data_IF_193616791217
#
_entry.id   IF_193616791217
#
_cell.length_a   1.000
_cell.length_b   1.000
_cell.length_c   1.000
_cell.angle_alpha   90.00
_cell.angle_beta   90.00
_cell.angle_gamma   90.00
#
_symmetry.space_group_name_H-M   'P 1'
#
loop_
_entity.id
_entity.type
_entity.pdbx_description
1 polymer ?
#
# COMPACT_ATOMS: atom_id res chain seq x y z
N UNK A 1 -9.75 12.67 4.51
CA UNK A 1 -9.96 12.04 5.57
C UNK A 1 -9.52 13.79 6.80
N UNK A 2 -9.89 12.78 7.77
CA UNK A 2 -9.00 13.91 8.96
C UNK A 2 -7.64 13.17 9.81
N UNK A 3 -7.37 13.95 10.13
CA UNK A 3 -5.99 13.72 10.66
C UNK A 3 -5.75 12.44 11.91
N UNK A 4 -6.36 12.12 12.53
CA UNK A 4 -6.63 10.74 13.63
C UNK A 4 -6.99 9.79 12.69
N UNK A 5 -7.71 9.58 11.85
CA UNK A 5 -7.80 8.31 10.78
C UNK A 5 -6.42 8.09 9.85
N UNK A 6 -5.70 9.51 9.36
CA UNK A 6 -4.62 9.34 8.64
C UNK A 6 -3.67 8.87 9.66
N UNK A 7 -3.34 9.43 10.64
CA UNK A 7 -2.45 8.43 11.91
C UNK A 7 -2.40 7.26 11.66
N UNK A 8 -3.51 6.61 12.38
CA UNK A 8 -4.23 5.43 12.69
C UNK A 8 -4.09 4.80 11.35
N UNK A 9 -4.17 4.42 10.40
CA UNK A 9 -4.23 3.56 9.25
C UNK A 9 -2.47 3.87 8.93
N UNK A 10 -1.71 4.68 8.92
CA UNK A 10 -0.67 5.35 8.35
C UNK A 10 0.42 4.61 9.79
N UNK A 11 0.04 4.14 11.24
CA UNK A 11 0.47 3.61 11.81
C UNK A 11 0.15 2.10 11.82
N UNK A 12 -0.92 1.83 11.55
CA UNK A 12 -0.73 -0.25 10.75
C UNK A 12 -0.11 -0.02 9.62
N UNK A 13 0.11 0.25 9.18
CA UNK A 13 1.68 0.62 7.76
C UNK A 13 2.86 0.53 8.58
N UNK A 14 3.04 1.07 9.19
CA UNK A 14 4.83 1.85 9.73
C UNK A 14 4.73 2.69 11.07
N UNK A 15 5.66 3.64 10.78
CA UNK A 15 5.27 5.11 11.32
C UNK A 15 5.24 6.04 10.90
N UNK A 16 3.94 6.37 11.25
CA UNK A 16 3.19 7.54 10.60
C UNK A 16 4.23 9.13 10.58
N UNK A 17 4.74 9.62 9.81
CA UNK A 17 5.09 11.00 9.70
C UNK A 17 4.43 12.29 9.54
N UNK A 18 3.53 12.03 8.16
CA UNK A 18 3.64 13.00 7.38
C UNK A 18 1.93 12.92 6.59
N UNK A 19 1.18 13.87 6.34
CA UNK A 19 0.23 13.44 5.51
C UNK A 19 -0.34 15.18 4.46
N UNK A 20 -0.08 14.65 3.25
CA UNK A 20 -0.47 16.40 2.52
C UNK A 20 -1.27 16.64 2.55
N UNK A 21 -1.63 17.85 2.53
CA UNK A 21 -2.81 18.35 2.70
C UNK A 21 -2.49 20.22 1.83
N UNK A 22 -3.29 20.47 1.80
CA UNK A 22 -3.54 21.52 1.14
C UNK A 22 -3.35 22.73 2.24
N UNK A 23 -3.14 24.26 2.25
CA UNK A 23 -3.26 25.18 2.94
C UNK A 23 -4.65 25.71 4.11
N UNK A 24 -5.41 24.91 3.31
CA UNK A 24 -6.63 25.15 4.07
C UNK A 24 -6.56 23.69 5.56
N UNK A 25 -5.87 23.02 5.15
CA UNK A 25 -5.82 21.64 6.29
C UNK A 25 -6.33 20.11 5.65
N UNK A 26 -6.85 20.33 4.36
CA UNK A 26 -7.29 19.07 3.57
C UNK A 26 -6.47 18.46 2.50
N UNK A 27 -7.17 17.13 2.40
CA UNK A 27 -6.64 16.45 1.50
C UNK A 27 -7.15 16.71 0.11
N UNK A 28 -6.36 16.41 -0.59
CA UNK A 28 -6.75 16.58 -2.06
C UNK A 28 -6.64 15.46 -3.16
N UNK A 29 -7.99 15.54 -3.77
CA UNK A 29 -8.43 14.63 -4.58
C UNK A 29 -9.22 13.33 -3.81
N UNK A 30 -8.76 12.10 -4.70
CA UNK A 30 -9.83 10.83 -3.69
C UNK A 30 -8.73 9.26 -3.34
N UNK A 31 -7.19 10.24 -3.10
CA UNK A 31 -6.14 9.60 -2.96
C UNK A 31 -6.35 10.07 -1.57
N UNK A 32 -5.68 9.76 -0.32
CA UNK A 32 -4.42 10.49 0.25
C UNK A 32 -3.15 10.06 0.16
N UNK A 33 -2.49 10.63 0.42
CA UNK A 33 -0.73 10.49 0.07
C UNK A 33 -0.17 11.17 1.39
N UNK A 34 0.37 10.16 2.29
CA UNK A 34 1.06 10.14 3.54
C UNK A 34 2.27 9.61 3.61
N UNK A 35 3.10 10.35 4.39
CA UNK A 35 4.76 9.78 4.48
C UNK A 35 4.96 9.26 5.82
N UNK A 36 5.12 7.70 5.66
CA UNK A 36 5.17 6.75 6.44
C UNK A 36 6.54 5.72 6.66
N UNK A 37 6.93 5.91 7.48
CA UNK A 37 8.54 4.88 7.78
C UNK A 37 8.03 3.48 8.16
N UNK A 38 8.18 2.67 7.07
CA UNK A 38 7.72 1.28 7.00
C UNK A 38 9.34 0.60 7.20
N UNK A 39 9.37 -0.61 7.33
CA UNK A 39 10.00 -1.58 8.12
C UNK A 39 10.89 -2.02 6.37
N UNK A 40 11.64 -2.09 5.42
CA UNK A 40 12.24 -3.07 4.42
C UNK A 40 12.10 -4.42 4.36
N UNK A 41 12.12 -4.90 5.61
CA UNK A 41 12.63 -6.11 5.82
C UNK A 41 11.08 -7.05 5.53
N UNK A 42 10.16 -6.30 5.89
CA UNK A 42 8.80 -6.69 5.92
C UNK A 42 8.27 -6.72 4.42
N UNK A 43 7.25 -7.88 4.15
CA UNK A 43 6.04 -7.82 2.71
C UNK A 43 5.79 -6.42 3.03
N UNK A 44 5.38 -5.79 1.85
CA UNK A 44 4.70 -4.06 1.92
C UNK A 44 3.16 -4.71 2.08
N UNK A 45 2.59 -4.10 2.86
CA UNK A 45 0.82 -4.39 3.30
C UNK A 45 0.28 -3.60 2.29
N UNK A 46 -0.56 -4.40 1.52
CA UNK A 46 -1.41 -4.50 0.43
C UNK A 46 -2.75 -3.72 0.88
N UNK A 47 -3.33 -4.06 1.61
CA UNK A 47 -4.58 -3.32 1.49
C UNK A 47 -4.79 -3.47 3.62
N UNK A 48 -5.65 -2.69 4.16
CA UNK A 48 -5.86 -2.73 5.94
C UNK A 48 -7.64 -2.71 5.52
N UNK A 49 -7.96 -3.79 6.53
CA UNK A 49 -9.31 -3.79 6.68
C UNK A 49 -9.55 -2.40 8.29
N UNK A 50 -10.72 -1.78 7.80
CA UNK A 50 -10.53 -0.70 9.03
C UNK A 50 -12.33 -0.72 9.40
N UNK A 51 -12.94 -1.28 10.45
CA UNK A 51 -14.20 -0.64 10.85
C UNK A 51 -14.35 0.66 11.42
N UNK A 52 -15.83 0.82 11.22
CA UNK A 52 -16.23 2.14 11.43
C UNK A 52 -16.51 2.42 12.85
N UNK A 53 -16.91 3.38 14.01
CA UNK A 53 -17.77 3.18 14.75
C UNK A 53 -18.87 2.72 14.83
N UNK A 54 -19.49 2.49 13.74
CA UNK A 54 -20.91 1.96 13.42
C UNK A 54 -21.15 0.51 12.92
N UNK A 55 -19.96 0.25 12.88
CA UNK A 55 -19.90 -1.55 12.75
C UNK A 55 -19.40 -1.59 10.99
N UNK A 56 -19.83 -0.49 9.84
CA UNK A 56 -19.39 -0.72 8.60
C UNK A 56 -18.30 -1.15 8.23
N UNK A 57 -17.35 -2.08 7.45
CA UNK A 57 -15.95 -2.41 6.97
C UNK A 57 -15.60 -1.63 5.90
N UNK A 58 -14.67 -0.71 5.68
CA UNK A 58 -13.70 -0.69 4.87
C UNK A 58 -12.61 -1.00 4.37
N UNK A 59 -12.18 -1.43 2.70
CA UNK A 59 -10.78 -1.96 2.59
C UNK A 59 -10.17 -0.51 2.36
N UNK A 60 -8.63 -0.33 2.70
CA UNK A 60 -7.80 0.75 2.15
C UNK A 60 -6.84 0.20 1.93
N UNK A 61 -6.62 0.11 0.29
CA UNK A 61 -5.76 -0.03 -0.78
C UNK A 61 -4.64 0.25 -0.23
N UNK A 62 -3.57 0.28 -0.67
CA UNK A 62 -1.99 0.60 -0.54
C UNK A 62 -1.25 0.75 -1.90
N UNK A 63 -0.72 1.91 -2.20
CA UNK A 63 -0.14 2.30 -3.68
C UNK A 63 1.28 2.74 -3.30
N UNK A 64 2.29 2.46 -3.24
CA UNK A 64 4.26 3.23 -2.67
C UNK A 64 4.72 3.97 -4.02
N UNK A 65 4.46 5.43 -3.81
CA UNK A 65 5.60 6.44 -4.56
C UNK A 65 7.31 6.14 -4.73
N UNK A 66 7.73 5.83 -5.62
CA UNK A 66 9.01 5.80 -5.69
C UNK A 66 9.40 4.57 -5.38
N UNK A 67 8.53 3.40 -4.95
CA UNK A 67 8.98 1.98 -5.03
C UNK A 67 10.18 1.81 -5.56
N UNK A 68 11.22 0.46 -5.01
CA UNK A 68 12.06 0.36 -5.38
C UNK A 68 11.96 -0.93 -6.11
N UNK A 69 12.72 -1.66 -7.08
CA UNK A 69 12.39 -3.37 -7.11
C UNK A 69 12.13 -4.29 -6.12
N UNK A 70 11.05 -5.05 -5.60
CA UNK A 70 10.96 -5.86 -4.62
C UNK A 70 10.52 -7.14 -5.29
N UNK A 71 10.27 -7.91 -4.79
CA UNK A 71 9.34 -9.44 -4.82
C UNK A 71 8.66 -9.65 -5.05
N UNK A 72 8.13 -10.30 -5.76
CA UNK A 72 6.69 -10.27 -6.32
C UNK A 72 5.70 -11.75 -5.84
N UNK A 73 6.96 -12.62 -5.24
CA UNK A 73 6.50 -13.69 -4.18
C UNK A 73 6.14 -13.22 -3.02
N UNK A 74 7.27 -12.60 -2.66
CA UNK A 74 6.96 -12.68 -0.88
C UNK A 74 6.65 -11.00 -0.27
N UNK A 75 6.71 -10.46 -1.13
CA UNK A 75 6.29 -8.98 -0.99
C UNK A 75 7.54 -7.80 -0.94
N UNK A 76 8.32 -8.32 0.13
CA UNK A 76 10.32 -8.00 0.35
C UNK A 76 10.51 -6.55 -0.46
N UNK A 77 11.40 -5.74 -0.11
CA UNK A 77 12.53 -4.66 -1.00
C UNK A 77 13.64 -5.71 -1.45
N UNK A 78 14.32 -5.41 -1.91
CA UNK A 78 15.90 -5.29 -2.03
C UNK A 78 16.17 -6.90 -2.84
N UNK A 79 15.15 -7.52 -3.52
CA UNK A 79 15.54 -8.23 -4.31
C UNK A 79 14.49 -8.62 -5.32
N UNK A 80 14.46 -9.63 -6.38
CA UNK A 80 13.61 -10.42 -7.62
C UNK A 80 12.85 -11.94 -6.81
N UNK A 81 12.09 -12.26 -7.83
CA UNK A 81 11.45 -13.32 -7.78
C UNK A 81 12.59 -14.58 -7.81
N UNK A 82 13.39 -14.57 -8.50
CA UNK A 82 14.19 -15.83 -8.80
C UNK A 82 15.20 -15.74 -7.97
N UNK A 83 14.88 -14.32 -6.77
CA UNK A 83 16.52 -14.80 -5.59
C UNK A 83 15.55 -15.11 -4.30
N UNK A 84 14.41 -15.25 -4.03
CA UNK A 84 13.68 -14.88 -3.14
C UNK A 84 13.71 -16.64 -2.23
N UNK A 85 14.47 -16.22 -0.86
CA UNK A 85 14.73 -17.70 0.22
C UNK A 85 13.54 -18.33 -0.11
N UNK A 86 12.33 -17.68 -0.06
CA UNK A 86 10.65 -18.79 0.22
C UNK A 86 10.82 -19.69 -0.83
N UNK A 87 11.86 -19.55 -2.18
CA UNK A 87 11.66 -20.58 -3.48
C UNK A 87 12.68 -21.74 -3.30
N UNK A 88 13.50 -21.52 -1.99
CA UNK A 88 14.25 -22.76 -1.55
C UNK A 88 13.77 -23.62 -0.46
N UNK A 89 12.75 -22.94 0.51
CA UNK A 89 12.40 -23.77 1.54
C UNK A 89 11.55 -25.13 1.11
N UNK A 90 11.59 -26.28 2.09
CA UNK A 90 11.06 -27.40 2.19
C UNK A 90 9.57 -27.41 1.93
N UNK A 91 8.95 -27.51 0.95
CA UNK A 91 7.59 -28.31 0.66
C UNK A 91 7.20 -26.33 0.13
N UNK A 92 8.13 -25.69 -0.52
CA UNK A 92 7.65 -24.33 -1.09
C UNK A 92 6.84 -24.90 -2.63
N UNK A 93 5.26 -24.18 -2.72
CA UNK A 93 4.92 -24.58 -3.62
C UNK A 93 4.49 -22.90 -4.55
N UNK A 94 4.72 -23.13 -5.87
CA UNK A 94 4.73 -21.43 -6.42
C UNK A 94 3.14 -21.22 -6.73
N UNK A 95 2.52 -19.83 -6.10
CA UNK A 95 1.32 -19.80 -6.67
C UNK A 95 0.09 -19.83 -7.98
N UNK A 96 -0.49 -20.61 -8.13
CA UNK A 96 -1.15 -21.07 -9.24
C UNK A 96 -1.96 -19.63 -9.93
N UNK A 97 -2.45 -19.08 -9.24
CA UNK A 97 -3.49 -17.96 -9.04
C UNK A 97 -3.02 -16.21 -9.70
N UNK A 98 -1.45 -16.83 -10.16
CA UNK A 98 -0.90 -15.38 -10.27
C UNK A 98 0.26 -15.17 -8.60
N UNK A 99 0.96 -14.02 -8.77
CA UNK A 99 1.64 -13.22 -8.14
C UNK A 99 0.82 -12.56 -7.02
N UNK A 100 1.23 -12.91 -5.17
CA UNK A 100 1.09 -12.33 -4.40
C UNK A 100 0.59 -10.43 -4.37
N UNK A 101 1.85 -10.21 -5.14
CA UNK A 101 2.20 -8.91 -5.16
C UNK A 101 2.31 -8.57 -6.91
N UNK A 102 2.66 -7.28 -7.36
CA UNK A 102 2.91 -6.88 -8.74
C UNK A 102 2.61 -5.18 -8.77
N UNK A 103 2.78 -4.83 -9.98
CA UNK A 103 3.45 -3.56 -10.10
C UNK A 103 2.31 -2.69 -9.67
N UNK A 104 0.58 -3.16 -9.26
CA UNK A 104 -0.47 -2.30 -8.87
C UNK A 104 0.06 -1.75 -8.20
N UNK A 105 1.36 -2.46 -7.05
CA UNK A 105 1.60 -2.04 -5.34
C UNK A 105 2.30 -0.58 -6.15
N UNK A 106 2.64 0.17 -7.11
CA UNK A 106 3.56 1.14 -7.61
C UNK A 106 2.22 2.10 -8.03
N UNK A 107 2.30 3.03 -6.89
CA UNK A 107 1.30 4.39 -7.45
C UNK A 107 1.99 4.74 -8.46
N UNK A 108 1.05 5.19 -9.39
CA UNK A 108 1.31 5.38 -11.05
C UNK A 108 1.33 7.09 -10.89
N UNK A 109 2.21 7.47 -10.98
CA UNK A 109 2.77 9.06 -10.97
C UNK A 109 1.58 10.34 -11.49
N UNK A 110 0.65 10.27 -10.56
CA UNK A 110 -0.25 11.33 -11.14
C UNK A 110 -0.11 12.47 -12.16
N UNK A 111 -0.06 12.08 -12.74
CA UNK A 111 0.59 13.41 -14.15
C UNK A 111 -0.68 14.75 -13.82
N UNK A 112 0.10 15.71 -14.06
CA UNK A 112 -1.08 17.34 -13.11
C UNK A 112 -2.04 17.22 -14.58
N UNK A 113 -3.25 16.96 -13.94
CA UNK A 113 -4.62 17.06 -14.88
C UNK A 113 -4.77 16.75 -15.50
N UNK A 114 -5.53 15.02 -15.16
CA UNK A 114 -6.74 14.48 -15.80
C UNK A 114 -7.54 12.82 -15.35
N UNK A 115 -8.81 13.30 -14.63
CA UNK A 115 -9.54 12.22 -14.71
C UNK A 115 -9.63 10.91 -14.77
N UNK A 116 -10.33 10.32 -13.45
CA UNK A 116 -10.66 8.70 -13.72
C UNK A 116 -9.36 7.99 -13.47
N UNK A 117 -9.91 6.55 -12.62
CA UNK A 117 -10.85 5.75 -11.78
C UNK A 117 -9.87 5.17 -10.69
N UNK A 118 -10.62 4.80 -9.47
CA UNK A 118 -12.14 5.24 -8.97
C UNK A 118 -11.69 3.87 -7.97
N UNK A 119 -12.99 4.08 -7.13
CA UNK A 119 -13.47 3.35 -5.72
C UNK A 119 -14.50 1.82 -6.29
N UNK A 120 -13.62 0.83 -6.15
CA UNK A 120 -14.03 -0.48 -5.86
C UNK A 120 -14.72 -0.98 -4.86
N UNK A 121 -15.94 -0.50 -4.91
CA UNK A 121 -17.26 -0.95 -3.96
C UNK A 121 -18.41 -1.44 -4.62
N UNK A 122 -18.83 -3.30 -4.81
CA UNK A 122 -19.91 -3.41 -5.50
C UNK A 122 -20.29 -4.71 -3.93
#
# INVERSE_FOLDING_TARGET
MNLGVASFIGDSLGKFRDLEMDDSGRTWGSTIHMRVAINVTEPLLRALRVCTPMGDELVVSFTYERLQNFCYLCGRLGHIHNSCELRFEEGFQEPTDGMPYGAWLRALSVIWGSRVVGLLNE
#
